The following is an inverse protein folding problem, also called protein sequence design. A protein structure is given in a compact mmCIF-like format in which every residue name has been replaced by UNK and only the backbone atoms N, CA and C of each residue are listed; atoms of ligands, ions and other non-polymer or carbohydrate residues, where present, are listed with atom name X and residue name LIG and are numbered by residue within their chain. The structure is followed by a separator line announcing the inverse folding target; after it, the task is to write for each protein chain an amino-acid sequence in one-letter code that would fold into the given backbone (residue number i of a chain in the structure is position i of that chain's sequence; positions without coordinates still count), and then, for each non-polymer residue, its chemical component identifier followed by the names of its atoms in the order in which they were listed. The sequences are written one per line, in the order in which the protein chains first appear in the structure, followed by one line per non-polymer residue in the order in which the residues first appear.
data_IF_317400779401
#
_entry.id   IF_317400779401
#
_cell.length_a   1.000
_cell.length_b   1.000
_cell.length_c   1.000
_cell.angle_alpha   90.00
_cell.angle_beta   90.00
_cell.angle_gamma   90.00
#
_symmetry.space_group_name_H-M   'P 1'
#
loop_
_entity.id
_entity.type
_entity.pdbx_description
1 polymer ?
#
# COMPACT_ATOMS: atom_id res chain seq x y z
N UNK A 1 6.88 6.10 24.06
CA UNK A 1 7.87 4.66 24.23
C UNK A 1 8.53 4.79 23.52
N UNK A 2 9.98 4.49 23.37
CA UNK A 2 10.70 4.22 22.14
C UNK A 2 11.95 3.18 22.05
N UNK A 3 12.04 2.46 21.13
CA UNK A 3 12.32 1.13 20.88
C UNK A 3 13.53 1.96 19.77
N UNK A 4 14.59 1.23 20.18
CA UNK A 4 16.46 1.36 19.27
C UNK A 4 16.60 0.36 18.60
N UNK A 5 17.07 0.34 17.39
CA UNK A 5 17.64 -1.02 17.17
C UNK A 5 16.69 -2.13 17.40
N UNK A 6 15.80 -2.14 17.35
CA UNK A 6 15.16 -3.45 17.00
C UNK A 6 15.16 -4.19 15.82
N UNK A 7 15.67 -5.23 16.03
CA UNK A 7 16.15 -6.51 15.17
C UNK A 7 15.47 -7.76 15.57
N UNK A 8 14.76 -7.97 14.26
CA UNK A 8 13.53 -9.21 13.99
C UNK A 8 13.89 -9.55 13.04
N UNK A 9 13.65 -11.25 12.23
CA UNK A 9 14.42 -11.46 10.80
C UNK A 9 14.82 -10.91 10.11
N UNK A 10 14.58 -10.22 9.45
CA UNK A 10 15.19 -9.19 7.91
C UNK A 10 14.77 -7.90 8.49
N UNK A 11 13.66 -8.09 9.26
CA UNK A 11 13.50 -6.17 10.06
C UNK A 11 14.76 -5.58 11.02
N UNK A 12 15.11 -4.34 10.52
CA UNK A 12 16.28 -3.77 11.55
C UNK A 12 15.40 -2.21 11.36
N UNK A 13 14.76 -1.91 12.32
CA UNK A 13 14.35 -0.20 12.55
C UNK A 13 14.66 0.20 13.92
N UNK A 14 14.17 1.22 14.07
CA UNK A 14 14.11 2.47 15.43
C UNK A 14 12.73 2.62 14.90
N UNK A 15 12.02 2.45 16.28
CA UNK A 15 10.64 3.38 16.75
C UNK A 15 10.35 4.53 17.44
N UNK A 16 9.60 5.46 17.33
CA UNK A 16 9.53 6.50 18.30
C UNK A 16 7.63 6.54 18.45
N UNK A 17 7.02 6.39 19.89
CA UNK A 17 5.55 5.85 19.60
C UNK A 17 5.43 6.89 20.82
N UNK A 18 4.67 8.28 20.82
CA UNK A 18 3.95 9.04 21.94
C UNK A 18 2.06 9.18 21.49
N UNK A 19 2.10 9.35 22.91
CA UNK A 19 0.81 9.87 22.87
C UNK A 19 0.72 10.98 23.48
N UNK A 20 -0.02 11.85 22.78
CA UNK A 20 -0.80 13.31 22.96
C UNK A 20 -1.74 13.34 24.05
N UNK A 21 -1.97 14.36 24.53
CA UNK A 21 -2.76 14.82 25.36
C UNK A 21 -4.26 14.62 24.36
N UNK A 22 -4.35 15.17 23.44
CA UNK A 22 -5.37 15.03 22.85
C UNK A 22 -5.76 13.52 22.20
N UNK A 23 -5.10 12.79 22.93
CA UNK A 23 -5.25 11.45 22.46
C UNK A 23 -4.80 10.77 20.95
N UNK A 24 -3.96 11.55 20.50
CA UNK A 24 -3.77 11.56 19.64
C UNK A 24 -1.93 10.42 19.24
N UNK A 25 -1.84 9.42 18.22
CA UNK A 25 -1.11 8.52 18.40
C UNK A 25 -0.01 9.17 17.63
N UNK A 26 0.86 9.11 17.68
CA UNK A 26 2.46 9.32 17.05
C UNK A 26 3.04 8.40 16.30
N UNK A 27 3.28 7.80 15.15
CA UNK A 27 4.45 6.76 15.41
C UNK A 27 5.75 7.21 14.33
N UNK A 28 6.68 7.64 14.63
CA UNK A 28 7.53 7.60 13.83
C UNK A 28 8.87 6.16 13.71
N UNK A 29 9.03 5.55 12.65
CA UNK A 29 9.25 4.81 12.15
C UNK A 29 10.49 4.97 11.34
N UNK A 30 11.63 4.45 11.90
CA UNK A 30 12.59 4.31 10.57
C UNK A 30 13.74 3.75 10.89
N UNK A 31 15.11 3.33 9.69
CA UNK A 31 15.64 1.83 9.60
C UNK A 31 15.81 1.78 8.51
N UNK A 32 17.54 0.55 9.07
CA UNK A 32 17.81 0.12 7.36
C UNK A 32 16.58 -1.15 6.60
N UNK A 33 15.68 -1.51 7.07
CA UNK A 33 15.07 -2.77 6.76
C UNK A 33 13.49 -2.76 7.51
N UNK A 34 12.86 -3.36 6.71
CA UNK A 34 11.72 -3.54 7.40
C UNK A 34 10.61 -4.83 6.28
N UNK A 35 10.50 -6.31 6.51
CA UNK A 35 10.20 -7.01 6.56
C UNK A 35 8.74 -7.25 6.28
N UNK A 36 7.99 -7.10 5.57
CA UNK A 36 6.58 -7.12 5.54
C UNK A 36 5.81 -8.44 4.61
N UNK A 37 6.65 -10.03 4.68
CA UNK A 37 6.25 -10.39 4.26
C UNK A 37 5.00 -11.54 5.12
N UNK A 38 5.53 -11.24 6.20
CA UNK A 38 4.65 -12.09 6.58
C UNK A 38 2.88 -11.38 6.85
N UNK A 39 2.95 -10.11 6.33
CA UNK A 39 1.94 -9.34 6.28
C UNK A 39 0.95 -8.57 5.34
N UNK A 40 1.11 -9.45 4.02
CA UNK A 40 0.89 -9.29 2.79
C UNK A 40 -0.29 -9.23 2.44
N UNK A 41 0.09 -10.54 2.85
CA UNK A 41 -1.40 -11.62 2.55
C UNK A 41 -2.74 -11.15 3.92
N UNK A 42 -2.41 -10.27 4.57
CA UNK A 42 -3.31 -10.27 6.00
C UNK A 42 -3.62 -8.74 4.86
N UNK A 43 -3.06 -7.71 4.68
CA UNK A 43 -3.75 -6.62 4.47
C UNK A 43 -5.16 -6.05 3.63
N UNK A 44 -5.43 -7.72 2.98
CA UNK A 44 -6.96 -7.36 2.26
C UNK A 44 -8.11 -7.98 3.20
N UNK A 45 -7.77 -8.00 4.11
CA UNK A 45 -8.97 -9.34 5.27
C UNK A 45 -9.03 -8.56 6.95
N UNK A 46 -8.08 -7.43 6.93
CA UNK A 46 -8.40 -6.86 8.02
C UNK A 46 -9.32 -5.66 7.64
N UNK A 47 -10.42 -5.34 8.73
CA UNK A 47 -11.27 -4.76 8.86
C UNK A 47 -11.48 -3.33 9.67
N UNK A 48 -11.30 -2.60 8.65
CA UNK A 48 -11.30 -1.32 10.01
C UNK A 48 -12.01 -0.99 11.36
N UNK A 49 -11.25 -0.82 12.52
CA UNK A 49 -12.28 -0.78 13.52
C UNK A 49 -12.41 0.68 13.95
N UNK A 50 -13.39 1.38 14.43
CA UNK A 50 -14.12 2.25 15.05
C UNK A 50 -13.21 2.62 15.70
N UNK A 51 -12.83 2.09 17.06
CA UNK A 51 -12.41 2.20 18.49
C UNK A 51 -10.77 2.37 18.37
N UNK A 52 -10.60 2.73 16.61
CA UNK A 52 -8.88 2.72 16.65
C UNK A 52 -8.32 4.03 16.91
N UNK A 53 -7.49 4.57 18.16
CA UNK A 53 -6.94 6.07 17.96
C UNK A 53 -6.56 6.34 16.74
N UNK A 54 -6.85 7.87 17.21
CA UNK A 54 -6.10 8.71 15.91
C UNK A 54 -4.81 8.52 15.45
N UNK A 55 -4.11 7.82 14.88
CA UNK A 55 -2.59 8.03 14.17
C UNK A 55 -2.33 8.80 13.37
N UNK A 56 -1.22 10.00 13.55
CA UNK A 56 -0.07 10.13 12.71
C UNK A 56 1.24 9.35 12.78
N UNK A 57 1.34 8.68 11.13
CA UNK A 57 2.39 7.46 11.06
C UNK A 57 3.06 8.45 9.77
N UNK A 58 4.73 8.88 10.15
CA UNK A 58 6.27 8.96 9.56
C UNK A 58 6.25 8.05 9.41
N UNK A 59 7.23 7.62 8.20
CA UNK A 59 8.24 6.41 8.35
C UNK A 59 9.12 6.71 7.26
N UNK A 60 10.35 6.34 7.46
CA UNK A 60 11.57 6.12 7.11
C UNK A 60 12.75 5.02 7.02
N UNK A 61 12.40 3.93 5.49
CA UNK A 61 12.65 3.04 5.59
C UNK A 61 13.92 2.69 3.85
N UNK A 62 14.76 2.11 4.10
CA UNK A 62 15.71 1.58 2.59
C UNK A 62 15.97 0.82 2.39
N UNK A 63 15.19 -0.36 2.94
CA UNK A 63 14.76 -1.89 2.29
C UNK A 63 13.39 -2.27 2.82
N UNK A 64 12.71 -2.15 1.88
CA UNK A 64 11.08 -2.82 2.76
C UNK A 64 11.07 -4.38 1.87
N UNK A 65 10.99 -5.35 2.40
CA UNK A 65 10.77 -6.35 1.73
C UNK A 65 9.02 -7.01 1.39
N UNK A 66 8.47 -6.87 0.40
CA UNK A 66 6.68 -7.37 0.17
C UNK A 66 7.14 -8.70 -0.13
N UNK A 67 7.69 -9.07 -0.99
CA UNK A 67 7.76 -10.67 -1.21
C UNK A 67 9.01 -11.49 -1.09
N UNK A 68 9.62 -12.40 -1.81
CA UNK A 68 10.60 -12.93 -1.89
C UNK A 68 11.09 -12.40 -3.03
N UNK A 69 10.36 -11.69 -3.89
CA UNK A 69 11.28 -12.07 -4.76
C UNK A 69 11.27 -9.80 -5.55
N UNK A 70 10.33 -8.85 -4.32
CA UNK A 70 9.87 -7.85 -4.94
C UNK A 70 10.20 -7.12 -3.13
N UNK A 71 11.10 -6.34 -3.69
CA UNK A 71 11.48 -5.36 -2.28
C UNK A 71 11.17 -3.57 -2.92
N UNK A 72 11.27 -2.60 -1.86
CA UNK A 72 10.86 -1.36 -2.05
C UNK A 72 12.11 -0.37 -1.43
N UNK A 73 12.99 0.46 -2.32
CA UNK A 73 14.26 1.19 -1.52
C UNK A 73 13.61 2.49 -1.43
N UNK A 74 14.47 2.92 -0.53
CA UNK A 74 14.36 4.15 -0.09
C UNK A 74 12.60 4.67 0.40
N UNK A 75 12.04 3.65 1.04
CA UNK A 75 10.63 4.05 0.98
C UNK A 75 10.56 5.12 2.36
N UNK A 76 9.46 6.17 2.05
CA UNK A 76 9.14 7.61 2.84
C UNK A 76 8.05 8.00 2.69
N UNK A 77 7.20 7.99 3.65
CA UNK A 77 6.29 8.11 3.79
C UNK A 77 5.27 9.22 5.29
N UNK A 78 4.49 9.63 5.04
CA UNK A 78 3.42 10.04 6.09
C UNK A 78 1.89 9.54 5.73
N UNK A 79 1.29 9.39 7.17
CA UNK A 79 -0.12 9.34 6.90
C UNK A 79 -0.88 9.25 8.03
N UNK A 80 -2.02 9.63 8.28
CA UNK A 80 -2.99 10.29 9.00
C UNK A 80 -4.29 9.17 9.10
N UNK A 81 -4.48 8.35 10.29
CA UNK A 81 -5.67 7.72 10.31
C UNK A 81 -6.30 8.19 11.90
N UNK A 82 -7.54 8.57 11.11
CA UNK A 82 -8.94 8.67 12.15
C UNK A 82 -10.24 7.30 12.10
N UNK A 83 -10.29 6.91 13.37
CA UNK A 83 -11.67 5.97 13.69
C UNK A 83 -11.16 4.70 12.19
N UNK A 84 -10.18 4.23 12.27
CA UNK A 84 -10.08 3.25 11.74
C UNK A 84 -9.33 3.49 9.83
N UNK A 85 -9.80 4.44 9.82
CA UNK A 85 -9.73 5.22 8.28
C UNK A 85 -8.54 5.89 8.25
N UNK A 86 -7.95 5.44 6.81
CA UNK A 86 -6.84 6.55 6.51
C UNK A 86 -7.47 8.21 5.59
N UNK A 87 -7.46 8.98 6.27
CA UNK A 87 -8.00 10.40 5.75
C UNK A 87 -7.09 10.47 5.07
N UNK A 88 -5.60 10.75 5.07
CA UNK A 88 -4.52 10.73 3.96
C UNK A 88 -3.30 10.00 4.25
N UNK A 89 -2.67 9.55 2.56
CA UNK A 89 -1.13 9.20 2.96
C UNK A 89 -0.85 10.08 1.58
N UNK A 90 0.68 9.62 2.04
CA UNK A 90 1.62 9.76 0.66
C UNK A 90 3.01 9.10 0.98
N UNK A 91 3.22 8.01 0.12
CA UNK A 91 4.03 7.23 0.02
C UNK A 91 5.05 7.40 -1.26
N UNK A 92 6.50 7.44 -1.12
CA UNK A 92 7.32 7.22 -2.60
C UNK A 92 8.53 6.39 -2.00
N UNK A 93 8.82 5.67 -2.90
CA UNK A 93 10.31 4.43 -2.95
C UNK A 93 10.82 4.26 -4.60
N UNK A 94 11.07 3.57 -4.45
CA UNK A 94 11.43 2.95 -5.86
C UNK A 94 11.63 1.11 -5.56
N UNK A 95 11.29 0.68 -7.19
CA UNK A 95 11.62 -1.07 -7.23
C UNK A 95 12.97 -1.05 -6.99
N UNK A 96 13.34 -2.64 -6.74
CA UNK A 96 14.64 -2.91 -7.41
C UNK A 96 15.55 -2.45 -8.42
N UNK A 97 14.80 -1.88 -9.71
CA UNK A 97 15.46 -1.52 -10.74
C UNK A 97 15.52 -0.18 -10.84
N UNK A 98 15.30 0.80 -10.00
CA UNK A 98 15.29 1.76 -9.43
C UNK A 98 13.79 2.70 -10.06
N UNK A 99 12.91 1.90 -10.50
CA UNK A 99 11.90 2.41 -11.06
C UNK A 99 11.25 3.17 -9.99
N UNK A 100 10.27 4.07 -9.72
CA UNK A 100 10.00 5.05 -8.98
C UNK A 100 8.31 4.25 -8.63
N UNK A 101 8.03 4.23 -7.61
CA UNK A 101 6.80 3.54 -7.08
C UNK A 101 5.84 4.90 -6.05
N UNK A 102 4.69 5.34 -6.13
CA UNK A 102 3.91 6.46 -5.24
C UNK A 102 2.55 5.86 -5.57
N UNK A 103 2.19 6.28 -3.80
CA UNK A 103 0.96 5.67 -3.23
C UNK A 103 0.06 7.10 -2.27
N UNK A 104 -0.78 7.38 -2.89
CA UNK A 104 -1.50 8.49 -2.04
C UNK A 104 -3.02 8.02 -1.60
N UNK A 105 -3.34 8.50 -0.52
CA UNK A 105 -4.65 8.55 -0.15
C UNK A 105 -5.26 10.03 0.42
N UNK A 106 -6.52 10.14 -0.20
CA UNK A 106 -7.14 11.62 0.09
C UNK A 106 -8.76 11.47 0.86
N UNK A 107 -9.07 12.00 1.54
CA UNK A 107 -10.64 12.13 1.98
C UNK A 107 -10.94 12.82 0.47
N UNK A 108 -12.17 12.97 0.29
CA UNK A 108 -13.37 13.50 -0.42
C UNK A 108 -14.51 13.43 -0.14
N UNK A 109 -15.30 14.59 -0.42
CA UNK A 109 -16.23 14.50 -0.11
C UNK A 109 -17.50 13.29 -0.17
N UNK A 110 -17.05 12.32 -1.45
CA UNK A 110 -17.66 10.98 -1.55
C UNK A 110 -17.02 10.04 -0.79
N UNK A 111 -16.06 9.79 -0.31
CA UNK A 111 -15.54 8.86 0.01
C UNK A 111 -13.98 9.57 -0.03
N UNK A 112 -13.01 7.94 -0.33
CA UNK A 112 -11.66 7.99 -0.27
C UNK A 112 -11.16 7.94 -1.45
N UNK A 113 -10.09 8.60 -2.14
CA UNK A 113 -9.07 8.40 -3.45
C UNK A 113 -8.16 7.89 -3.09
N UNK A 114 -7.96 6.99 -4.29
CA UNK A 114 -6.82 6.24 -3.91
C UNK A 114 -5.88 6.46 -5.30
N UNK A 115 -4.61 6.99 -4.99
CA UNK A 115 -3.94 6.75 -5.96
C UNK A 115 -2.73 5.54 -6.02
N UNK A 116 -2.24 4.72 -7.24
CA UNK A 116 -1.10 4.10 -7.02
C UNK A 116 -0.19 4.33 -8.90
N UNK A 117 0.94 4.83 -8.25
CA UNK A 117 1.89 5.37 -9.70
C UNK A 117 2.73 4.05 -9.64
N UNK A 118 3.53 3.66 -10.44
CA UNK A 118 4.17 2.91 -10.85
C UNK A 118 5.17 2.73 -12.22
N UNK A 119 6.62 2.72 -11.69
CA UNK A 119 7.46 2.58 -12.96
C UNK A 119 7.77 1.11 -13.52
N UNK A 120 7.15 -0.02 -12.42
CA UNK A 120 7.52 -0.84 -12.77
C UNK A 120 5.85 -1.87 -12.32
N UNK A 121 5.07 -1.76 -13.22
CA UNK A 121 3.65 -2.13 -13.16
C UNK A 121 3.72 -3.71 -12.89
N UNK A 122 4.63 -4.66 -13.75
CA UNK A 122 4.68 -5.80 -13.69
C UNK A 122 5.63 -6.64 -11.88
N UNK A 123 6.06 -5.68 -11.24
CA UNK A 123 6.85 -6.05 -9.95
C UNK A 123 5.78 -5.49 -8.93
N UNK A 124 4.86 -4.18 -9.28
CA UNK A 124 3.85 -4.43 -8.24
C UNK A 124 2.50 -5.75 -8.62
N UNK A 125 2.19 -6.18 -9.76
CA UNK A 125 1.49 -7.23 -10.34
C UNK A 125 1.70 -8.58 -9.21
N UNK A 126 3.30 -8.82 -9.60
CA UNK A 126 3.58 -10.20 -8.84
C UNK A 126 4.06 -9.77 -7.16
N UNK A 127 4.36 -8.52 -6.56
CA UNK A 127 3.92 -8.45 -5.21
C UNK A 127 2.69 -8.54 -4.57
N UNK A 128 1.33 -8.08 -5.12
CA UNK A 128 0.32 -8.61 -4.82
C UNK A 128 -0.17 -9.86 -4.94
N UNK A 129 0.81 -10.45 -5.52
CA UNK A 129 0.59 -11.98 -6.11
C UNK A 129 -0.90 -12.22 -7.24
N UNK A 130 -1.03 -11.13 -8.09
CA UNK A 130 -2.18 -11.27 -9.03
C UNK A 130 -1.16 -11.70 -9.89
N UNK A 131 0.28 -11.71 -10.69
CA UNK A 131 0.55 -12.27 -11.96
C UNK A 131 1.91 -12.58 -12.01
N UNK A 132 2.19 -13.66 -11.65
CA UNK A 132 3.67 -14.23 -11.15
C UNK A 132 4.39 -14.04 -12.42
N UNK A 133 4.00 -13.83 -13.80
CA UNK A 133 5.34 -14.18 -14.89
C UNK A 133 4.87 -12.47 -15.65
N UNK A 134 4.03 -11.74 -14.62
CA UNK A 134 4.57 -10.13 -15.22
C UNK A 134 5.53 -9.49 -14.75
N UNK A 135 5.57 -8.76 -15.95
CA UNK A 135 7.00 -7.68 -16.70
C UNK A 135 7.23 -6.47 -16.99
N UNK A 136 7.99 -5.40 -16.53
CA UNK A 136 7.79 -4.21 -16.92
C UNK A 136 6.54 -3.50 -17.10
N UNK A 137 6.38 -2.59 -17.68
CA UNK A 137 5.24 -1.65 -17.63
C UNK A 137 5.79 -0.57 -17.07
N UNK A 138 4.29 0.77 -17.04
CA UNK A 138 4.23 1.70 -16.31
C UNK A 138 2.66 1.48 -15.89
N UNK A 139 2.39 1.99 -14.38
CA UNK A 139 1.03 1.59 -14.00
C UNK A 139 0.82 3.20 -13.66
N UNK A 140 -0.48 3.24 -13.72
CA UNK A 140 -1.46 4.61 -13.24
C UNK A 140 -3.01 3.81 -12.32
N UNK A 141 -3.50 3.80 -11.34
CA UNK A 141 -4.27 3.22 -10.84
C UNK A 141 -5.13 4.81 -9.76
N UNK A 142 -6.55 4.47 -10.61
CA UNK A 142 -6.94 5.47 -9.36
C UNK A 142 -7.78 5.27 -9.37
N UNK A 143 -8.45 4.93 -8.23
CA UNK A 143 -9.80 4.68 -7.71
C UNK A 143 -10.61 5.36 -6.40
N UNK A 144 -11.96 5.59 -5.62
CA UNK A 144 -12.64 6.34 -5.23
C UNK A 144 -13.09 4.80 -4.34
N UNK A 145 -13.25 4.83 -2.93
CA UNK A 145 -13.75 4.17 -2.42
C UNK A 145 -14.90 4.38 -1.80
N UNK A 146 -16.01 4.68 -1.97
CA UNK A 146 -17.44 5.20 -1.15
C UNK A 146 -17.30 5.56 0.71
N UNK A 147 -17.64 6.39 1.04
CA UNK A 147 -17.78 6.44 2.32
C UNK A 147 -18.80 5.86 3.03
N UNK A 148 -19.05 5.65 4.45
CA UNK A 148 -19.81 4.73 4.93
C UNK A 148 -21.45 5.50 4.71
N UNK A 149 -21.34 6.57 4.43
CA UNK A 149 -22.72 7.51 4.49
C UNK A 149 -23.24 7.82 2.99
N UNK A 150 -22.39 6.99 1.74
CA UNK A 150 -22.99 6.70 0.57
C UNK A 150 -23.93 5.71 0.48
N UNK A 151 -24.73 6.12 -0.22
CA UNK A 151 -25.48 4.97 -0.38
C UNK A 151 -25.33 3.98 -1.57
N UNK A 152 -24.37 4.35 -2.20
CA UNK A 152 -23.54 3.96 -2.91
C UNK A 152 -22.43 2.71 -2.67
N UNK A 153 -22.05 1.39 -3.15
CA UNK A 153 -21.23 1.19 -2.22
C UNK A 153 -20.40 0.64 -3.23
N UNK A 154 -20.35 1.12 -4.58
CA UNK A 154 -19.22 1.07 -5.41
C UNK A 154 -18.38 1.84 -5.96
N UNK A 155 -17.06 0.56 -6.04
CA UNK A 155 -15.63 1.46 -6.24
C UNK A 155 -15.42 1.61 -7.80
N UNK A 156 -15.06 3.19 -7.58
CA UNK A 156 -15.33 3.82 -8.93
C UNK A 156 -13.27 3.51 -9.11
N UNK A 157 -13.29 3.56 -9.91
CA UNK A 157 -11.73 3.53 -10.58
C UNK A 157 -11.11 3.19 -11.92
N UNK A 158 -10.19 4.20 -12.22
CA UNK A 158 -9.39 3.70 -13.90
C UNK A 158 -8.15 2.99 -13.78
N UNK A 159 -8.00 2.23 -14.15
CA UNK A 159 -6.07 1.20 -14.10
C UNK A 159 -6.10 1.78 -15.83
N UNK A 160 -4.60 2.17 -15.78
CA UNK A 160 -4.13 2.31 -17.08
C UNK A 160 -2.27 1.66 -16.72
N UNK A 161 -2.25 0.77 -17.52
CA UNK A 161 -0.66 0.16 -17.85
C UNK A 161 -0.35 0.17 -19.12
N UNK A 162 0.93 0.78 -19.33
CA UNK A 162 2.02 0.74 -20.88
C UNK A 162 2.82 -0.04 -20.74
N UNK A 163 3.17 -0.87 -21.89
CA UNK A 163 4.07 -1.38 -21.85
C UNK A 163 4.27 -2.61 -20.92
N UNK A 164 3.52 -3.00 -20.30
CA UNK A 164 3.09 -4.36 -19.64
C UNK A 164 3.48 -5.77 -20.29
N UNK A 165 4.02 -6.66 -20.05
CA UNK A 165 4.28 -7.89 -20.80
C UNK A 165 3.44 -9.17 -19.37
N UNK A 166 2.76 -9.73 -19.89
CA UNK A 166 2.67 -11.04 -19.42
C UNK A 166 3.28 -12.29 -20.54
N UNK A 167 4.05 -13.11 -19.87
CA UNK A 167 5.05 -13.65 -20.12
C UNK A 167 3.65 -15.53 -20.38
N UNK A 168 2.99 -15.39 -19.84
CA UNK A 168 2.72 -16.97 -19.95
C UNK A 168 0.63 -16.89 -20.26
N UNK A 169 0.34 -16.70 -20.82
CA UNK A 169 -1.26 -16.20 -21.10
C UNK A 169 -2.37 -17.40 -20.16
N UNK A 170 -1.89 -18.32 -19.73
CA UNK A 170 -2.85 -18.91 -19.01
C UNK A 170 -3.70 -18.11 -17.98
N UNK A 171 -4.00 -16.32 -17.67
CA UNK A 171 -3.99 -15.80 -16.96
C UNK A 171 -5.27 -15.00 -17.70
N UNK A 172 -5.31 -14.62 -18.95
CA UNK A 172 -6.47 -14.03 -19.03
C UNK A 172 -8.02 -14.23 -19.04
N UNK A 173 -7.91 -15.65 -18.49
CA UNK A 173 -9.15 -16.54 -18.36
C UNK A 173 -10.04 -16.02 -17.10
N UNK A 174 -8.89 -15.97 -16.09
CA UNK A 174 -9.02 -14.97 -14.60
C UNK A 174 -9.66 -13.52 -14.83
N UNK A 175 -9.20 -12.96 -15.60
CA UNK A 175 -9.65 -11.54 -15.57
C UNK A 175 -11.07 -11.29 -16.08
N UNK A 176 -11.34 -12.21 -16.97
CA UNK A 176 -12.74 -12.39 -17.62
C UNK A 176 -13.94 -12.58 -16.38
N UNK A 177 -13.13 -13.52 -15.42
CA UNK A 177 -13.78 -14.05 -14.79
C UNK A 177 -13.95 -12.65 -13.95
N UNK A 178 -13.43 -12.12 -13.47
CA UNK A 178 -13.24 -11.21 -12.37
C UNK A 178 -14.11 -10.06 -12.86
N UNK A 179 -14.00 -9.53 -14.45
CA UNK A 179 -15.08 -8.38 -15.18
C UNK A 179 -16.48 -9.05 -14.88
N UNK A 180 -16.96 -11.02 -15.24
CA UNK A 180 -18.16 -11.21 -15.10
C UNK A 180 -19.01 -11.41 -13.89
N UNK A 181 -18.05 -10.78 -12.85
CA UNK A 181 -19.21 -10.94 -11.57
C UNK A 181 -19.63 -9.46 -10.79
N UNK A 182 -19.78 -8.57 -11.71
CA UNK A 182 -20.42 -7.37 -11.65
C UNK A 182 -21.62 -7.17 -12.74
N UNK A 183 -22.36 -8.52 -13.27
CA UNK A 183 -23.41 -8.62 -14.05
C UNK A 183 -24.56 -9.04 -12.54
#
# INVERSE_FOLDING_TARGET
LTGRNLTFGSTQLSLEFTVLPNGLYKLDIAGPSLDLRPFVSRWMDDKPSDDEPPLDLNFKIDLVYLTDEVALRRLRGVGRRQAGEWLSANMRGEMAGGQSVGFSVRKEDKGRRFNVIAGDAGGIARALGLYPDARGGTMFLNFLIPGPNNSDDTIIGNLRADNFRVVKAKVLTRLLTLGSLTG
#
